data_IF_966768878197
#
_entry.id   IF_966768878197
#
_cell.length_a   1.000
_cell.length_b   1.000
_cell.length_c   1.000
_cell.angle_alpha   90.00
_cell.angle_beta   90.00
_cell.angle_gamma   90.00
#
_symmetry.space_group_name_H-M   'P 1'
#
loop_
_entity.id
_entity.type
_entity.pdbx_description
1 polymer ?
#
# COMPACT_ATOMS: atom_id res chain seq x y z
N UNK A 1 -10.98 12.44 -3.99
CA UNK A 1 -9.21 12.84 -3.08
C UNK A 1 -8.71 12.19 -2.08
N UNK A 2 -9.87 11.23 -1.60
CA UNK A 2 -9.29 10.33 -0.38
C UNK A 2 -8.09 9.49 -0.19
N UNK A 3 -8.00 9.03 -1.33
CA UNK A 3 -7.03 7.88 -1.65
C UNK A 3 -5.28 8.66 -1.88
N UNK A 4 -5.46 9.48 -2.47
CA UNK A 4 -4.39 10.45 -2.22
C UNK A 4 -4.16 10.39 -1.27
N UNK A 5 -4.63 11.01 -0.42
CA UNK A 5 -4.18 11.90 0.97
C UNK A 5 -3.81 10.56 1.48
N UNK A 6 -4.43 9.53 1.71
CA UNK A 6 -3.73 8.14 2.52
C UNK A 6 -2.39 7.79 1.71
N UNK A 7 -2.40 7.77 0.41
CA UNK A 7 -0.74 6.79 -0.03
C UNK A 7 -0.21 8.28 0.28
N UNK A 8 -0.48 9.51 0.19
CA UNK A 8 0.81 10.33 0.55
C UNK A 8 1.32 10.71 2.12
N UNK A 9 -0.05 10.35 2.96
CA UNK A 9 0.68 10.22 4.05
C UNK A 9 1.04 8.63 4.68
N UNK A 10 1.57 7.76 3.76
CA UNK A 10 1.82 6.55 4.15
C UNK A 10 3.41 6.53 4.00
N UNK A 11 4.43 6.08 4.77
CA UNK A 11 5.66 6.28 4.33
C UNK A 11 6.15 5.12 3.32
N UNK A 12 5.90 4.39 3.15
CA UNK A 12 6.53 2.87 2.44
C UNK A 12 4.93 2.41 1.46
N UNK A 13 4.27 3.33 0.70
CA UNK A 13 3.09 2.87 0.10
C UNK A 13 2.04 2.01 1.05
N UNK A 14 1.05 1.72 0.51
CA UNK A 14 0.15 0.61 1.21
C UNK A 14 -0.35 -0.68 0.65
N UNK A 15 0.00 -1.34 1.06
CA UNK A 15 -0.60 -2.68 0.22
C UNK A 15 -2.49 -2.35 0.24
N UNK A 16 -2.65 -3.76 -0.66
CA UNK A 16 -4.32 -3.30 -1.50
C UNK A 16 -5.31 -3.48 0.14
N UNK A 17 -4.98 -4.22 0.73
CA UNK A 17 -5.73 -4.77 2.19
C UNK A 17 -5.54 -3.36 3.44
N UNK A 18 -4.27 -2.92 3.32
CA UNK A 18 -4.01 -1.66 4.01
C UNK A 18 -4.93 -0.58 3.68
N UNK A 19 -4.55 -0.55 2.63
CA UNK A 19 -5.18 0.12 1.69
C UNK A 19 -7.06 0.63 2.52
N UNK A 20 -7.72 -0.41 1.77
CA UNK A 20 -8.77 -0.80 2.16
C UNK A 20 -9.60 -0.42 3.67
N UNK A 21 -8.81 -0.48 4.54
CA UNK A 21 -8.73 -0.80 5.91
C UNK A 21 -8.46 0.23 6.45
N UNK A 22 -7.74 1.50 5.98
CA UNK A 22 -7.27 2.67 6.16
C UNK A 22 -8.16 3.33 5.47
N UNK A 23 -8.66 3.04 4.49
CA UNK A 23 -9.80 4.28 3.60
C UNK A 23 -11.25 4.06 4.55
N UNK A 24 -11.44 2.14 4.91
CA UNK A 24 -12.90 2.34 5.73
C UNK A 24 -12.77 3.18 6.84
N UNK A 25 -11.30 3.32 7.65
CA UNK A 25 -11.15 4.01 9.32
C UNK A 25 -11.59 5.27 9.09
N UNK A 26 -10.34 6.10 7.49
CA UNK A 26 -10.74 7.53 7.21
C UNK A 26 -12.30 7.63 6.75
N UNK A 27 -12.82 6.88 6.42
CA UNK A 27 -14.26 7.59 5.88
C UNK A 27 -15.46 6.86 6.58
N UNK A 28 -15.13 6.20 7.93
CA UNK A 28 -16.21 5.83 8.99
C UNK A 28 -17.17 4.95 8.70
N UNK A 29 -17.70 5.44 7.32
CA UNK A 29 -18.78 5.22 7.05
C UNK A 29 -19.25 4.01 5.75
N UNK A 30 -17.99 3.84 4.79
CA UNK A 30 -18.21 3.61 3.44
C UNK A 30 -16.79 2.87 3.33
N UNK A 31 -16.50 1.49 3.18
CA UNK A 31 -15.84 0.56 2.33
C UNK A 31 -14.90 1.26 0.80
N UNK A 32 -14.09 0.77 0.12
CA UNK A 32 -13.82 1.18 -1.03
C UNK A 32 -15.00 1.32 -2.02
N UNK A 33 -15.67 2.47 -2.86
CA UNK A 33 -17.08 2.29 -3.33
C UNK A 33 -16.85 1.86 -4.59
N UNK A 34 -15.70 0.85 -5.23
CA UNK A 34 -15.16 0.14 -6.39
C UNK A 34 -16.63 -0.31 -7.01
N UNK A 35 -17.89 -0.77 -6.33
CA UNK A 35 -19.31 -1.76 -6.72
C UNK A 35 -19.85 -0.39 -7.51
N UNK A 36 -19.82 0.82 -6.51
CA UNK A 36 -20.71 2.01 -7.21
C UNK A 36 -20.04 2.59 -8.57
N UNK A 37 -18.95 2.31 -9.01
CA UNK A 37 -18.41 2.62 -9.79
C UNK A 37 -18.15 1.67 -10.96
N UNK A 38 -18.40 0.37 -10.63
CA UNK A 38 -19.02 -0.68 -11.67
C UNK A 38 -18.11 -1.57 -11.91
N UNK A 39 -17.25 -1.58 -11.00
CA UNK A 39 -15.80 -2.70 -11.00
C UNK A 39 -16.04 -3.67 -9.98
N UNK A 40 -15.73 -4.88 -10.19
CA UNK A 40 -15.64 -6.55 -9.80
C UNK A 40 -15.35 -6.71 -8.82
N UNK A 41 -13.90 -5.69 -8.74
CA UNK A 41 -12.91 -6.19 -7.75
C UNK A 41 -12.16 -4.77 -7.19
N UNK A 42 -11.67 -4.44 -5.86
CA UNK A 42 -10.88 -3.20 -5.62
C UNK A 42 -9.71 -3.35 -6.63
N UNK A 43 -8.80 -4.50 -6.53
CA UNK A 43 -7.92 -4.31 -7.38
C UNK A 43 -7.71 -3.93 -9.09
N UNK A 44 -9.00 -4.14 -9.52
CA UNK A 44 -9.59 -3.50 -10.89
C UNK A 44 -9.62 -2.05 -11.33
N UNK A 45 -10.55 -1.74 -9.83
CA UNK A 45 -10.46 0.05 -9.61
C UNK A 45 -9.65 0.26 -9.28
N UNK A 46 -8.54 -0.19 -8.27
CA UNK A 46 -7.36 0.57 -8.38
C UNK A 46 -6.39 0.97 -9.76
N UNK A 47 -6.50 -0.73 -10.31
CA UNK A 47 -5.65 -0.50 -11.65
C UNK A 47 -6.35 0.54 -12.35
N UNK A 48 -7.42 1.28 -12.02
CA UNK A 48 -8.13 2.09 -13.14
C UNK A 48 -7.65 3.67 -13.03
N UNK A 49 -7.10 3.78 -11.72
CA UNK A 49 -6.77 5.29 -11.28
C UNK A 49 -5.52 5.27 -11.52
N UNK A 50 -5.15 5.32 -12.71
CA UNK A 50 -3.90 5.30 -13.05
C UNK A 50 -2.55 6.79 -12.88
N UNK A 51 -3.22 7.62 -13.14
CA UNK A 51 -3.40 9.16 -12.43
C UNK A 51 -2.97 9.75 -11.22
N UNK A 52 -3.70 8.55 -10.17
CA UNK A 52 -3.42 8.83 -8.73
C UNK A 52 -2.31 7.82 -8.21
N UNK A 53 -2.44 6.85 -8.49
CA UNK A 53 -1.83 6.04 -8.42
C UNK A 53 -0.73 5.11 -9.31
N UNK A 54 0.19 4.53 -8.61
CA UNK A 54 1.27 3.10 -9.76
C UNK A 54 0.97 1.90 -8.51
N UNK A 55 1.50 0.98 -8.94
CA UNK A 55 1.94 -0.42 -8.25
C UNK A 55 3.20 -0.69 -8.43
N UNK A 56 4.00 -0.91 -7.08
CA UNK A 56 5.57 -0.94 -7.19
C UNK A 56 5.29 -2.83 -7.68
N UNK A 57 6.57 -3.07 -8.22
CA UNK A 57 6.66 -4.53 -8.01
C UNK A 57 6.74 -5.48 -6.96
N UNK A 58 6.94 -4.67 -5.70
CA UNK A 58 6.77 -5.66 -4.60
C UNK A 58 5.55 -5.73 -4.25
N UNK A 59 4.31 -5.22 -4.82
CA UNK A 59 3.33 -4.91 -4.49
C UNK A 59 2.92 -3.80 -3.65
N UNK A 60 3.33 -3.16 -3.95
CA UNK A 60 2.54 -1.68 -2.74
C UNK A 60 2.04 -0.76 -3.95
N UNK A 61 1.30 -0.13 -3.35
CA UNK A 61 0.17 0.88 -3.65
C UNK A 61 1.41 2.38 -3.48
N UNK A 62 1.41 3.25 -4.24
CA UNK A 62 2.08 4.54 -4.17
C UNK A 62 1.11 5.50 -4.91
N UNK A 63 1.73 6.51 -4.13
CA UNK A 63 0.70 7.59 -5.14
C UNK A 63 1.57 8.12 -6.25
N UNK A 64 0.96 8.99 -7.04
CA UNK A 64 1.92 10.01 -8.08
C UNK A 64 1.96 11.22 -7.76
N UNK A 65 2.74 11.64 -7.38
CA UNK A 65 3.28 13.04 -6.89
C UNK A 65 3.37 13.92 -8.23
N UNK A 66 2.54 14.83 -7.12
CA UNK A 66 2.41 16.01 -8.02
C UNK A 66 2.98 17.13 -7.12
N UNK A 67 3.51 18.84 -8.05
CA UNK A 67 4.21 19.82 -7.96
C UNK A 67 3.94 19.83 -5.95
N UNK A 68 2.37 20.08 -5.65
CA UNK A 68 1.75 20.62 -4.86
C UNK A 68 2.08 19.39 -3.34
N UNK A 69 1.82 18.45 -3.69
CA UNK A 69 2.40 16.67 -2.58
C UNK A 69 3.62 16.29 -2.53
N UNK A 70 4.61 17.07 -3.44
CA UNK A 70 6.43 16.79 -3.38
C UNK A 70 6.93 16.92 -1.72
N UNK A 71 6.91 17.95 -1.24
CA UNK A 71 6.92 18.61 -0.24
C UNK A 71 6.53 17.99 0.86
N UNK A 72 5.91 17.64 0.88
CA UNK A 72 4.37 16.66 2.11
C UNK A 72 5.02 15.08 1.68
N UNK A 73 5.23 14.69 0.88
CA UNK A 73 5.74 13.20 0.95
C UNK A 73 7.17 13.39 0.87
N UNK A 74 8.13 14.07 0.32
CA UNK A 74 9.23 14.09 1.14
C UNK A 74 9.43 13.97 2.49
N UNK A 75 8.69 14.63 3.56
CA UNK A 75 9.00 14.89 4.53
C UNK A 75 8.25 13.73 5.38
N UNK A 76 7.12 12.95 4.67
CA UNK A 76 6.86 11.59 5.36
C UNK A 76 8.05 10.91 5.02
N UNK A 77 8.29 10.74 3.84
CA UNK A 77 9.05 9.68 3.51
C UNK A 77 10.48 9.29 4.40
N UNK A 78 11.09 10.74 4.84
CA UNK A 78 12.20 10.96 6.09
C UNK A 78 11.33 10.66 7.79
N UNK A 79 10.40 10.14 7.30
CA UNK A 79 9.98 10.21 9.17
C UNK A 79 10.88 9.12 9.83
N UNK A 80 10.91 9.17 10.77
CA UNK A 80 11.27 8.43 11.59
C UNK A 80 11.11 7.18 12.00
N UNK A 81 11.40 5.41 11.54
CA UNK A 81 10.71 4.30 11.90
C UNK A 81 10.52 4.36 12.98
N UNK A 82 9.29 4.09 13.98
CA UNK A 82 9.31 3.78 15.17
C UNK A 82 9.63 2.16 14.39
N UNK A 83 10.58 1.33 14.80
CA UNK A 83 10.17 -0.47 14.44
C UNK A 83 9.02 -0.64 14.76
N UNK A 84 7.75 -0.98 14.67
CA UNK A 84 7.13 -2.12 14.89
C UNK A 84 7.84 -3.47 15.12
N UNK A 85 7.84 -3.37 15.96
CA UNK A 85 8.42 -4.38 17.14
C UNK A 85 7.42 -5.95 16.93
N UNK A 86 7.57 -6.36 15.49
CA UNK A 86 6.58 -7.27 15.62
C UNK A 86 7.40 -8.78 16.01
N UNK A 87 7.08 -8.77 17.53
CA UNK A 87 6.64 -10.05 18.55
C UNK A 87 6.34 -11.25 17.28
N UNK A 88 7.05 -11.54 16.55
CA UNK A 88 6.73 -12.74 15.56
C UNK A 88 7.79 -13.72 16.27
N UNK A 89 7.75 -14.56 16.85
CA UNK A 89 8.29 -16.04 16.88
C UNK A 89 8.23 -16.78 15.73
N UNK A 90 8.87 -16.50 14.40
CA UNK A 90 9.23 -17.20 13.16
C UNK A 90 10.34 -17.85 13.14
N UNK A 91 10.30 -19.37 13.87
CA UNK A 91 11.24 -20.20 13.52
C UNK A 91 11.98 -20.18 11.90
N UNK A 92 13.18 -20.30 12.20
CA UNK A 92 14.31 -20.36 10.84
C UNK A 92 14.41 -21.55 10.56
N UNK A 93 13.61 -22.36 9.75
CA UNK A 93 13.86 -23.64 9.11
C UNK A 93 12.64 -23.67 7.90
N UNK A 94 13.00 -24.06 6.84
CA UNK A 94 14.26 -24.74 5.86
C UNK A 94 14.03 -25.07 4.36
N UNK A 95 14.53 -24.16 3.65
CA UNK A 95 13.69 -24.25 2.06
C UNK A 95 15.49 -23.53 1.63
N UNK A 96 16.15 -24.20 1.88
CA UNK A 96 17.24 -24.18 0.82
C UNK A 96 17.11 -25.90 -0.01
N UNK A 97 16.98 -25.77 -1.31
CA UNK A 97 17.46 -26.47 -2.37
C UNK A 97 18.94 -26.35 -2.73
N UNK A 98 19.34 -27.95 -1.92
CA UNK A 98 20.63 -28.59 -2.76
C UNK A 98 20.76 -29.55 -2.87
N UNK A 99 20.64 -29.37 -4.25
CA UNK A 99 21.81 -30.48 -5.41
C UNK A 99 21.61 -31.61 -5.44
N UNK A 100 20.77 -32.17 -6.19
CA UNK A 100 21.16 -33.72 -6.89
C UNK A 100 23.25 -33.25 -8.00
N UNK A 101 23.85 -34.38 -7.30
CA UNK A 101 24.99 -35.22 -7.51
C UNK A 101 25.59 -36.14 -7.02
N UNK A 102 25.30 -37.31 -7.07
CA UNK A 102 26.47 -38.49 -7.87
C UNK A 102 25.82 -39.97 -7.94
#
# INVERSE_FOLDING_TARGET
MEIRSLLVSSQNGLLENELCRDYSLFNSQCSLPYQTFGYLTVTDFLNSLNDILYHSPDGYIHPIVDQSTKHIFKLVQQQRTKKKTTKTKIKQQEYKYTQQSK
#
